data_IF_120832388402
#
_entry.id   IF_120832388402
#
_cell.length_a   1.000
_cell.length_b   1.000
_cell.length_c   1.000
_cell.angle_alpha   90.00
_cell.angle_beta   90.00
_cell.angle_gamma   90.00
#
_symmetry.space_group_name_H-M   'P 1'
#
loop_
_entity.id
_entity.type
_entity.pdbx_description
1 polymer ?
#
# COMPACT_ATOMS: atom_id res chain seq x y z
N UNK A 1 -16.39 -8.05 -7.44
CA UNK A 1 -15.94 -8.64 -6.48
C UNK A 1 -15.52 -7.66 -5.06
N UNK A 2 -16.93 -8.06 -3.88
CA UNK A 2 -17.33 -7.60 -2.84
C UNK A 2 -15.70 -8.14 -2.50
N UNK A 3 -14.78 -7.27 -1.83
CA UNK A 3 -13.77 -7.71 -1.22
C UNK A 3 -14.36 -7.96 0.12
N UNK A 4 -14.38 -8.88 1.05
CA UNK A 4 -15.30 -9.06 2.32
C UNK A 4 -14.16 -8.75 3.25
N UNK A 5 -14.61 -8.51 3.95
CA UNK A 5 -13.68 -8.09 5.07
C UNK A 5 -12.43 -8.62 5.95
N UNK A 6 -13.09 -9.68 5.76
CA UNK A 6 -12.53 -11.11 6.91
C UNK A 6 -11.50 -11.74 5.49
N UNK A 7 -11.38 -11.38 4.47
CA UNK A 7 -10.00 -11.38 3.62
C UNK A 7 -9.43 -10.50 3.90
N UNK A 8 -9.64 -9.40 4.37
CA UNK A 8 -8.23 -8.29 4.49
C UNK A 8 -7.88 -8.46 5.52
N UNK A 9 -8.84 -8.75 6.25
CA UNK A 9 -8.10 -8.89 7.94
C UNK A 9 -6.85 -10.08 7.79
N UNK A 10 -7.53 -11.19 7.08
CA UNK A 10 -6.41 -12.16 7.06
C UNK A 10 -5.21 -12.07 6.62
N UNK A 11 -4.97 -11.47 5.39
CA UNK A 11 -3.94 -10.74 4.52
C UNK A 11 -3.03 -10.19 5.59
N UNK A 12 -4.02 -9.26 6.17
CA UNK A 12 -3.09 -8.12 7.29
C UNK A 12 -2.32 -8.91 8.28
N UNK A 13 -3.41 -9.70 9.00
CA UNK A 13 -3.00 -10.76 9.79
C UNK A 13 -1.66 -11.98 9.59
N UNK A 14 -1.66 -12.19 8.17
CA UNK A 14 -0.72 -13.31 7.67
C UNK A 14 0.93 -12.32 7.70
N UNK A 15 0.63 -11.18 6.90
CA UNK A 15 1.65 -10.06 6.70
C UNK A 15 2.07 -9.84 8.26
N UNK A 16 1.13 -9.21 8.94
CA UNK A 16 2.02 -8.92 10.19
C UNK A 16 2.70 -10.30 10.86
N UNK A 17 2.40 -10.92 11.31
CA UNK A 17 2.84 -12.53 11.26
C UNK A 17 4.27 -12.65 10.27
N UNK A 18 4.64 -12.46 9.54
CA UNK A 18 6.04 -12.47 8.86
C UNK A 18 6.91 -11.18 9.40
N UNK A 19 6.37 -9.87 9.69
CA UNK A 19 6.99 -9.18 9.80
C UNK A 19 7.17 -9.48 11.61
N UNK A 20 8.29 -8.66 11.95
CA UNK A 20 8.67 -9.16 13.49
C UNK A 20 7.97 -8.24 14.18
N UNK A 21 7.37 -9.35 15.33
CA UNK A 21 5.74 -8.44 16.25
C UNK A 21 6.46 -7.19 16.91
N UNK A 22 7.47 -6.51 16.49
CA UNK A 22 7.81 -5.36 17.32
C UNK A 22 7.92 -3.67 16.25
N UNK A 23 7.65 -4.48 15.32
CA UNK A 23 8.33 -3.51 14.14
C UNK A 23 6.56 -2.43 14.02
N UNK A 24 6.53 -1.30 13.33
CA UNK A 24 5.42 -0.19 13.31
C UNK A 24 5.07 -0.31 11.86
N UNK A 25 3.45 -0.65 11.22
CA UNK A 25 3.65 -0.34 9.60
C UNK A 25 3.08 0.89 9.35
N UNK A 26 3.13 1.29 8.34
CA UNK A 26 2.36 2.60 7.68
C UNK A 26 1.63 2.28 6.83
N UNK A 27 0.49 2.65 7.39
CA UNK A 27 -0.76 2.30 6.32
C UNK A 27 -0.49 3.59 5.31
N UNK A 28 -0.61 3.19 4.10
CA UNK A 28 -0.28 4.76 2.84
C UNK A 28 -1.57 4.87 2.38
N UNK A 29 -2.47 5.87 2.80
CA UNK A 29 -3.66 6.50 1.91
C UNK A 29 -3.24 7.32 0.91
N UNK A 30 -2.95 7.08 -0.57
CA UNK A 30 -3.04 7.93 -1.31
C UNK A 30 -4.14 8.63 -2.23
N UNK A 31 -3.58 9.44 -2.38
CA UNK A 31 -4.81 10.31 -3.36
C UNK A 31 -5.12 9.93 -5.30
N UNK A 32 -6.16 9.19 -5.48
CA UNK A 32 -7.73 9.95 -5.17
C UNK A 32 -8.22 8.71 -3.78
N UNK A 33 -8.92 9.36 -3.16
CA UNK A 33 -9.67 8.58 -2.53
C UNK A 33 -10.12 7.20 -2.70
N UNK A 34 -10.34 6.18 -1.92
CA UNK A 34 -10.89 4.79 -2.74
C UNK A 34 -12.06 4.16 -1.52
N UNK A 35 -13.16 4.04 -2.04
CA UNK A 35 -13.70 3.58 -0.75
C UNK A 35 -13.49 2.12 -0.50
N UNK A 36 -13.06 1.33 -0.65
CA UNK A 36 -12.06 0.58 -0.38
C UNK A 36 -11.39 0.47 1.10
N UNK A 37 -10.70 2.03 1.27
CA UNK A 37 -9.81 2.29 2.22
C UNK A 37 -11.01 1.71 3.43
N UNK A 38 -12.41 2.52 3.32
CA UNK A 38 -13.00 1.69 4.60
C UNK A 38 -12.46 0.39 4.89
N UNK A 39 -12.81 -0.82 4.22
CA UNK A 39 -12.89 -2.17 4.58
C UNK A 39 -11.40 -1.68 4.90
N UNK A 40 -10.17 -1.24 4.42
CA UNK A 40 -9.10 -1.34 5.36
C UNK A 40 -9.00 -1.39 6.66
N UNK A 41 -10.04 0.02 6.74
CA UNK A 41 -9.77 0.74 8.14
C UNK A 41 -10.77 -0.20 9.34
N UNK A 42 -12.10 -0.86 8.98
CA UNK A 42 -12.48 -1.39 9.64
C UNK A 42 -11.01 -2.84 9.87
N UNK A 43 -10.42 -3.68 9.16
CA UNK A 43 -9.98 -4.50 9.25
C UNK A 43 -8.66 -4.13 10.35
N UNK A 44 -7.95 -3.15 9.82
CA UNK A 44 -6.72 -2.25 10.91
C UNK A 44 -7.24 -2.32 12.09
N UNK A 45 -8.40 -1.66 12.53
CA UNK A 45 -9.24 -1.58 13.80
C UNK A 45 -9.21 -2.81 14.49
N UNK A 46 -9.03 -4.24 14.43
CA UNK A 46 -9.39 -5.25 14.84
C UNK A 46 -7.71 -5.63 15.02
N UNK A 47 -6.62 -5.03 14.49
CA UNK A 47 -4.96 -5.42 14.81
C UNK A 47 -4.42 -4.96 15.97
N UNK A 48 -3.91 -5.41 16.49
CA UNK A 48 -3.33 -5.14 18.01
C UNK A 48 -1.89 -5.26 17.42
N UNK A 49 -1.15 -4.07 16.32
CA UNK A 49 0.07 -3.75 16.57
C UNK A 49 0.23 -2.10 16.65
N UNK A 50 1.33 -2.08 16.08
CA UNK A 50 1.84 -0.83 16.57
C UNK A 50 1.56 0.28 15.09
N UNK A 51 1.19 1.11 14.36
CA UNK A 51 0.05 1.33 13.30
C UNK A 51 0.11 2.88 13.48
N UNK A 52 0.61 3.23 12.44
CA UNK A 52 0.43 4.83 11.64
C UNK A 52 -0.07 4.70 10.36
N UNK A 53 -0.60 6.05 10.42
CA UNK A 53 -1.13 5.89 9.34
C UNK A 53 -0.89 7.51 8.51
N UNK A 54 -0.41 7.43 6.84
CA UNK A 54 0.44 8.43 6.26
C UNK A 54 -0.56 8.76 4.91
N UNK A 55 -1.28 9.99 5.14
CA UNK A 55 -2.25 10.48 4.40
C UNK A 55 -2.06 11.33 3.54
N UNK A 56 -1.84 10.98 2.25
CA UNK A 56 -1.70 12.06 1.08
C UNK A 56 -2.60 13.40 1.54
N UNK A 57 -1.57 14.92 1.41
CA UNK A 57 -2.36 15.74 1.82
C UNK A 57 -3.18 16.39 0.33
N UNK A 58 -3.45 16.09 -0.40
CA UNK A 58 -4.38 15.94 -1.67
C UNK A 58 -5.65 15.21 -1.42
N UNK A 59 -5.87 14.79 -0.63
CA UNK A 59 -7.44 13.90 -0.08
C UNK A 59 -7.77 15.13 0.34
N UNK A 60 -9.21 15.30 0.19
CA UNK A 60 -9.87 16.47 0.75
C UNK A 60 -10.08 16.06 2.26
N UNK A 61 -10.20 17.40 3.12
CA UNK A 61 -10.39 17.31 4.32
C UNK A 61 -11.48 16.72 4.96
N UNK A 62 -12.08 16.42 4.18
CA UNK A 62 -13.34 14.84 5.03
C UNK A 62 -13.03 14.13 4.75
N UNK A 63 -12.06 13.43 4.54
CA UNK A 63 -11.37 12.06 3.67
C UNK A 63 -10.37 11.85 5.10
N UNK A 64 -10.10 13.16 5.08
CA UNK A 64 -8.68 12.96 6.09
C UNK A 64 -9.42 12.99 7.18
N UNK A 65 -10.22 13.30 7.68
CA UNK A 65 -10.76 13.54 9.38
C UNK A 65 -11.58 12.27 9.61
N UNK A 66 -12.23 11.70 8.20
CA UNK A 66 -12.65 10.28 8.22
C UNK A 66 -11.65 8.81 9.06
N UNK A 67 -10.00 9.43 8.05
CA UNK A 67 -8.95 8.09 8.71
C UNK A 67 -8.59 8.90 9.95
N UNK A 68 -8.28 9.81 9.82
CA UNK A 68 -7.45 10.05 10.94
C UNK A 68 -8.41 9.77 12.57
N UNK A 69 -9.96 10.07 12.13
CA UNK A 69 -10.96 9.98 13.57
C UNK A 69 -11.68 8.28 13.27
N UNK A 70 -11.29 7.57 12.48
CA UNK A 70 -11.97 6.03 12.30
C UNK A 70 -11.27 5.33 13.48
N UNK A 71 -10.04 5.58 13.36
CA UNK A 71 -9.02 4.10 14.75
C UNK A 71 -8.42 5.18 15.49
N UNK A 72 -7.74 4.71 16.64
CA UNK A 72 -6.74 4.98 17.05
C UNK A 72 -5.64 4.32 16.18
N UNK A 73 -4.94 5.74 16.69
CA UNK A 73 -3.16 5.58 15.28
C UNK A 73 -2.52 6.01 16.47
N UNK A 74 -1.20 5.18 16.14
CA UNK A 74 -0.15 5.60 17.24
C UNK A 74 0.73 6.61 16.22
N UNK A 75 0.71 6.91 15.28
CA UNK A 75 1.56 8.38 14.49
C UNK A 75 -0.01 8.62 13.37
N UNK A 76 -0.02 9.72 13.03
CA UNK A 76 -0.48 10.40 11.74
C UNK A 76 0.50 11.33 11.13
N UNK A 77 0.77 10.62 9.78
CA UNK A 77 1.84 11.42 9.34
C UNK A 77 0.91 11.66 7.91
N UNK A 78 1.42 13.41 8.02
CA UNK A 78 0.84 13.66 6.09
C UNK A 78 2.15 13.69 5.11
N UNK A 79 1.69 13.02 3.94
CA UNK A 79 2.90 12.45 3.11
C UNK A 79 3.27 13.98 2.35
N UNK A 80 4.38 14.04 2.62
CA UNK A 80 5.24 15.30 2.50
C UNK A 80 6.57 14.71 1.92
N UNK A 81 7.35 15.95 1.06
CA UNK A 81 8.66 15.79 0.71
C UNK A 81 9.66 15.73 2.28
N UNK A 82 9.34 16.04 3.25
CA UNK A 82 10.00 16.48 4.41
C UNK A 82 9.98 15.70 5.08
N UNK A 83 8.62 14.76 4.87
CA UNK A 83 8.37 13.68 6.13
C UNK A 83 8.77 12.03 5.34
N UNK A 84 9.62 12.06 4.10
CA UNK A 84 10.11 10.91 3.34
C UNK A 84 10.81 10.04 4.24
N UNK A 85 11.88 10.55 5.20
CA UNK A 85 12.78 9.76 5.56
C UNK A 85 12.14 9.36 6.67
N UNK A 86 11.26 9.90 7.77
CA UNK A 86 10.34 9.23 8.73
C UNK A 86 9.41 8.20 8.27
N UNK A 87 8.96 8.75 7.38
CA UNK A 87 7.53 7.13 6.89
C UNK A 87 8.74 6.16 6.34
N UNK A 88 9.86 6.49 5.88
CA UNK A 88 10.75 4.99 5.48
C UNK A 88 11.60 4.63 6.45
N UNK A 89 11.33 4.54 8.00
CA UNK A 89 12.17 4.33 9.21
C UNK A 89 11.35 2.66 9.27
N UNK A 90 10.19 2.78 8.34
CA UNK A 90 8.72 1.42 8.74
C UNK A 90 8.62 0.72 7.14
N UNK A 91 8.08 -0.28 7.68
CA UNK A 91 7.47 -1.16 6.88
C UNK A 91 6.35 -0.39 5.77
N UNK A 92 6.08 -0.71 4.73
CA UNK A 92 4.75 0.53 4.09
C UNK A 92 3.95 -0.56 3.39
N UNK A 93 2.56 -0.13 3.51
CA UNK A 93 1.12 -0.61 3.18
C UNK A 93 0.42 0.18 2.09
N UNK A 94 0.61 0.05 1.19
CA UNK A 94 0.10 0.96 0.25
C UNK A 94 -1.20 0.29 0.40
N UNK A 95 -2.61 1.14 0.58
CA UNK A 95 -3.87 0.93 0.57
C UNK A 95 -4.36 1.21 -0.99
N UNK A 96 -3.61 1.86 -1.56
CA UNK A 96 -3.76 2.37 -2.87
C UNK A 96 -2.54 2.97 -3.74
N UNK A 97 -2.27 2.51 -4.82
CA UNK A 97 -1.20 3.29 -5.30
C UNK A 97 -1.49 3.06 -6.99
N UNK A 98 -1.44 4.42 -7.94
CA UNK A 98 -1.86 4.50 -9.12
C UNK A 98 -0.39 3.85 -9.91
N UNK A 99 -0.73 3.39 -11.49
CA UNK A 99 -0.14 2.60 -11.85
C UNK A 99 1.35 3.54 -12.22
N UNK A 100 0.96 4.61 -12.86
CA UNK A 100 2.19 5.44 -12.86
C UNK A 100 2.77 5.60 -11.84
N UNK A 101 2.48 5.81 -10.62
CA UNK A 101 3.69 5.54 -9.69
C UNK A 101 4.56 4.51 -9.39
N UNK A 102 4.03 3.14 -9.96
CA UNK A 102 4.88 1.60 -10.27
C UNK A 102 5.86 1.96 -11.47
N UNK A 103 4.88 2.48 -12.90
CA UNK A 103 5.99 2.97 -13.79
C UNK A 103 6.79 3.81 -12.97
N UNK A 104 7.01 4.76 -12.33
CA UNK A 104 7.55 5.89 -11.73
C UNK A 104 8.70 5.19 -10.73
N UNK A 105 8.56 4.21 -10.46
CA UNK A 105 9.31 3.21 -9.33
C UNK A 105 10.31 2.65 -9.96
N UNK A 106 9.69 2.01 -11.69
CA UNK A 106 10.35 0.66 -12.10
C UNK A 106 11.79 1.62 -12.67
N UNK A 107 11.05 2.64 -13.18
CA UNK A 107 12.05 3.78 -14.04
C UNK A 107 13.09 4.71 -13.22
N UNK A 108 12.86 4.16 -12.20
CA UNK A 108 14.01 5.25 -10.93
C UNK A 108 13.56 6.78 -11.26
N UNK A 109 11.85 6.99 -11.33
CA UNK A 109 11.57 8.53 -11.41
C UNK A 109 10.97 8.50 -10.33
N UNK A 110 11.48 9.84 -9.33
CA UNK A 110 11.10 10.35 -8.23
C UNK A 110 9.67 11.49 -8.57
N UNK A 111 9.29 11.54 -9.37
CA UNK A 111 8.22 12.90 -10.00
C UNK A 111 6.98 12.60 -9.05
N UNK A 112 6.68 11.56 -8.45
CA UNK A 112 5.87 11.63 -7.75
C UNK A 112 6.40 11.41 -5.98
N UNK A 113 5.57 11.77 -4.75
CA UNK A 113 5.80 11.70 -3.69
C UNK A 113 5.55 10.59 -3.32
N UNK A 114 4.64 9.22 -3.91
CA UNK A 114 4.17 7.85 -3.41
C UNK A 114 5.48 7.63 -4.43
N UNK A 115 5.74 7.51 -5.58
CA UNK A 115 7.69 6.63 -6.23
C UNK A 115 8.30 6.96 -5.63
N UNK A 116 8.92 8.39 -5.15
CA UNK A 116 10.06 9.17 -3.87
C UNK A 116 9.58 7.93 -2.76
N UNK A 117 8.54 7.73 -2.17
CA UNK A 117 8.82 7.11 -0.82
C UNK A 117 8.86 5.65 -0.88
N UNK A 118 8.42 4.84 -1.94
CA UNK A 118 8.83 3.74 -2.18
C UNK A 118 10.49 3.46 -2.54
N UNK A 119 10.98 4.76 -2.88
CA UNK A 119 12.21 4.40 -3.23
C UNK A 119 13.34 4.63 -2.19
N UNK A 120 12.82 5.25 -0.84
CA UNK A 120 13.34 5.37 -0.12
C UNK A 120 13.13 4.31 0.96
N UNK A 121 11.78 3.82 0.93
CA UNK A 121 11.76 2.73 1.61
C UNK A 121 12.33 1.61 1.06
N UNK A 122 13.22 0.99 0.09
CA UNK A 122 14.33 0.37 -0.96
C UNK A 122 15.80 1.17 -0.19
N UNK A 123 15.90 2.25 -0.28
CA UNK A 123 17.02 2.39 -0.06
C UNK A 123 17.24 2.35 1.78
N UNK A 124 16.33 1.97 2.91
CA UNK A 124 15.89 2.00 4.26
C UNK A 124 16.20 0.42 4.45
N UNK A 125 16.22 -0.32 3.26
CA UNK A 125 15.77 -2.03 3.31
C UNK A 125 14.21 -1.84 4.16
N UNK A 126 13.39 -1.46 3.59
CA UNK A 126 12.11 -1.81 4.32
C UNK A 126 10.91 -2.55 3.39
N UNK A 127 10.34 -3.12 4.34
CA UNK A 127 9.31 -3.83 3.02
C UNK A 127 8.39 -2.64 2.67
N UNK A 128 7.93 -3.12 1.67
CA UNK A 128 6.59 -2.53 0.51
C UNK A 128 5.47 -3.58 0.05
N UNK A 129 4.55 -3.32 0.99
CA UNK A 129 3.20 -3.85 0.47
C UNK A 129 2.43 -3.16 -0.06
N UNK A 130 1.47 -3.85 -1.61
CA UNK A 130 0.88 -3.44 -2.48
C UNK A 130 -0.78 -4.26 -1.77
N UNK A 131 -1.81 -3.53 -1.59
CA UNK A 131 -2.88 -4.30 -1.93
C UNK A 131 -3.26 -5.02 -3.27
N UNK A 132 -3.26 -6.55 -3.62
CA UNK A 132 -3.64 -6.42 -4.88
C UNK A 132 -4.92 -6.30 -5.73
N UNK A 133 -6.05 -5.61 -4.70
CA UNK A 133 -7.12 -5.01 -4.88
C UNK A 133 -6.83 -3.90 -5.85
N UNK A 134 -5.89 -3.38 -5.29
CA UNK A 134 -5.87 -1.61 -5.70
C UNK A 134 -4.79 -1.64 -7.29
N UNK A 135 -4.46 -2.59 -7.28
CA UNK A 135 -3.86 -2.69 -8.69
C UNK A 135 -4.61 -2.88 -9.86
N UNK A 136 -4.08 -2.24 -10.97
CA UNK A 136 -5.15 -2.06 -12.34
C UNK A 136 -5.07 -3.56 -12.52
N UNK A 137 -6.63 -4.10 -12.73
CA UNK A 137 -7.21 -4.94 -13.15
C UNK A 137 -7.14 -5.15 -14.62
N UNK A 138 -6.93 -6.24 -15.75
CA UNK A 138 -7.27 -6.34 -16.87
C UNK A 138 -8.89 -6.27 -17.33
N UNK A 139 -9.64 -5.95 -18.30
CA UNK A 139 -11.18 -6.83 -18.82
C UNK A 139 -10.90 -7.70 -19.33
N UNK A 140 -9.70 -8.19 -20.53
CA UNK A 140 -9.82 -9.12 -20.84
C UNK A 140 -10.20 -8.62 -22.93
N UNK A 141 -10.48 -7.18 -22.70
CA UNK A 141 -11.04 -6.71 -24.14
C UNK A 141 -9.80 -5.85 -24.11
N UNK A 142 -8.91 -5.69 -23.78
CA UNK A 142 -7.70 -4.20 -24.20
C UNK A 142 -6.72 -5.45 -25.02
N UNK A 143 -6.28 -4.05 -25.93
CA UNK A 143 -5.18 -5.12 -27.03
C UNK A 143 -4.42 -6.05 -26.31
N UNK A 144 -3.86 -7.25 -27.09
CA UNK A 144 -2.54 -8.14 -26.00
C UNK A 144 -1.05 -7.20 -26.09
N UNK A 145 -0.87 -6.61 -26.62
CA UNK A 145 0.08 -5.84 -26.09
C UNK A 145 0.38 -4.86 -25.16
N UNK A 146 -0.87 -4.47 -24.75
CA UNK A 146 -1.20 -3.45 -23.73
C UNK A 146 -1.51 -4.32 -22.63
N UNK A 147 -1.61 -5.65 -22.66
CA UNK A 147 -2.20 -6.37 -21.20
C UNK A 147 -0.64 -6.94 -20.88
N UNK A 148 0.20 -7.47 -22.01
CA UNK A 148 1.87 -7.82 -21.84
C UNK A 148 2.10 -6.95 -21.01
N UNK A 149 2.26 -5.71 -21.50
CA UNK A 149 3.05 -4.33 -20.89
C UNK A 149 2.46 -4.09 -19.85
N UNK A 150 1.33 -4.55 -19.22
CA UNK A 150 1.11 -3.63 -17.78
C UNK A 150 1.15 -5.13 -17.04
N UNK A 151 1.38 -6.11 -17.40
CA UNK A 151 1.67 -7.25 -16.58
C UNK A 151 2.95 -7.32 -16.80
N UNK A 152 3.98 -6.56 -16.70
CA UNK A 152 5.35 -6.71 -17.55
C UNK A 152 5.71 -5.82 -15.82
N UNK A 153 5.08 -4.53 -16.17
CA UNK A 153 5.44 -3.65 -15.02
C UNK A 153 5.16 -4.55 -13.26
N UNK A 154 3.85 -5.26 -13.47
CA UNK A 154 3.77 -5.77 -12.41
C UNK A 154 5.24 -6.97 -11.85
N UNK A 155 5.21 -7.52 -12.65
CA UNK A 155 6.70 -8.75 -12.58
C UNK A 155 8.06 -7.52 -12.55
N UNK A 156 8.10 -6.59 -13.05
CA UNK A 156 9.37 -5.73 -12.83
C UNK A 156 9.53 -5.69 -11.32
N UNK A 157 8.21 -5.02 -10.83
CA UNK A 157 8.26 -4.69 -9.27
C UNK A 157 8.13 -5.41 -8.29
N UNK A 158 7.79 -6.79 -8.37
CA UNK A 158 7.88 -7.85 -7.92
C UNK A 158 9.51 -8.22 -8.20
N UNK A 159 9.95 -8.20 -9.18
CA UNK A 159 11.22 -8.43 -9.12
C UNK A 159 12.44 -7.29 -8.19
N UNK A 160 12.21 -6.52 -7.55
CA UNK A 160 12.47 -5.04 -7.00
C UNK A 160 12.12 -5.92 -5.26
N UNK A 161 11.13 -6.68 -5.05
CA UNK A 161 11.10 -7.12 -3.63
C UNK A 161 9.75 -6.37 -3.20
N UNK A 162 8.68 -5.60 -3.94
CA UNK A 162 7.47 -5.32 -3.27
C UNK A 162 6.51 -6.64 -3.88
N UNK A 163 5.85 -6.81 -2.50
CA UNK A 163 4.79 -7.78 -2.22
C UNK A 163 3.73 -7.00 -2.41
N UNK A 164 3.01 -7.45 -3.65
CA UNK A 164 1.56 -7.52 -4.04
C UNK A 164 1.01 -9.05 -3.25
N UNK A 165 -0.01 -8.12 -2.59
CA UNK A 165 -0.88 -8.85 -1.47
C UNK A 165 -1.96 -9.49 -2.00
N UNK A 166 -2.64 -10.56 -1.81
CA UNK A 166 -4.07 -11.27 -2.00
C UNK A 166 -4.16 -12.37 -1.08
N UNK A 167 -5.24 -13.14 -0.85
CA UNK A 167 -5.13 -14.06 -0.11
C UNK A 167 -4.40 -15.46 -0.46
N UNK A 168 -4.32 -15.36 -2.22
CA UNK A 168 -3.57 -16.46 -2.51
C UNK A 168 -2.17 -16.37 -2.20
N UNK A 169 -2.06 -15.41 -2.79
CA UNK A 169 -0.32 -15.01 -2.16
C UNK A 169 0.18 -15.37 -0.62
N UNK A 170 -0.49 -15.18 0.59
CA UNK A 170 -0.37 -15.13 1.33
C UNK A 170 -0.45 -16.43 1.62
N UNK A 171 -1.42 -17.82 1.17
CA UNK A 171 -1.47 -18.72 1.47
C UNK A 171 -0.31 -19.52 1.14
N UNK A 172 0.90 -19.39 0.08
CA UNK A 172 1.79 -20.08 -0.32
C UNK A 172 3.06 -20.04 0.65
N UNK A 173 2.30 -19.18 1.63
CA UNK A 173 4.03 -18.97 2.80
C UNK A 173 3.80 -20.24 4.24
N UNK A 174 2.48 -21.16 3.79
CA UNK A 174 2.56 -22.58 4.82
C UNK A 174 3.40 -23.65 4.27
#
# INVERSE_FOLDING_TARGET
MNINREEFEEILKKIILQMSNKKRINFIFSNPWDNRYFVALDAIKTLNINKSCVISKKLSDCYINKISNYLKWDEIIYLDCEKLDQIAENDAFFLNIKLKNIVNVILFNEDELESKLVMKLFENGKDVYLWKETVKKVTGREPKRYIDKLLGYYDEILSYGVKIVDIEEVNKYE
#
